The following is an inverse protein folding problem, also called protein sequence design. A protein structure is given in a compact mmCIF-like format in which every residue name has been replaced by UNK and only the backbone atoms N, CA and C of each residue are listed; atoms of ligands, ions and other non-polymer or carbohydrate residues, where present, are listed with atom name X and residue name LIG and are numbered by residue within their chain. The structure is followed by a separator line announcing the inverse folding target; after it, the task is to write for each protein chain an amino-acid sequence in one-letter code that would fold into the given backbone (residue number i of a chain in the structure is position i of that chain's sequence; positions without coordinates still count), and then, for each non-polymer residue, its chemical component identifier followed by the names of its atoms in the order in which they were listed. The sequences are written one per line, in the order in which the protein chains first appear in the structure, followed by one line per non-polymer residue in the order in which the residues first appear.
data_IF_780240217186
#
_entry.id   IF_780240217186
#
_cell.length_a   1.000
_cell.length_b   1.000
_cell.length_c   1.000
_cell.angle_alpha   90.00
_cell.angle_beta   90.00
_cell.angle_gamma   90.00
#
_symmetry.space_group_name_H-M   'P 1'
#
loop_
_entity.id
_entity.type
_entity.pdbx_description
1 polymer ?
#
# COMPACT_ATOMS: atom_id res chain seq x y z
N UNK A 1 -10.31 -24.32 7.78
CA UNK A 1 -10.25 -25.53 6.86
C UNK A 1 -11.80 -26.22 7.50
N UNK A 2 -11.95 -25.78 9.05
CA UNK A 2 -13.73 -26.64 8.85
C UNK A 2 -14.63 -26.34 8.32
N UNK A 3 -14.98 -24.85 7.39
CA UNK A 3 -15.69 -24.79 6.68
C UNK A 3 -15.96 -25.98 5.30
N UNK A 4 -14.60 -25.63 4.72
CA UNK A 4 -14.52 -27.14 3.60
C UNK A 4 -15.16 -27.93 4.32
N UNK A 5 -14.44 -28.87 5.29
CA UNK A 5 -15.15 -30.47 5.89
C UNK A 5 -17.09 -30.33 5.94
N UNK A 6 -16.90 -28.94 6.72
CA UNK A 6 -18.77 -29.05 7.11
C UNK A 6 -19.28 -28.98 5.11
N UNK A 7 -19.11 -28.14 4.42
CA UNK A 7 -19.41 -28.11 2.85
C UNK A 7 -19.48 -29.42 2.49
N UNK A 8 -18.72 -30.39 1.94
CA UNK A 8 -18.05 -31.58 2.08
C UNK A 8 -19.05 -32.64 2.47
N UNK A 9 -19.20 -32.77 3.93
CA UNK A 9 -20.04 -33.58 4.27
C UNK A 9 -21.44 -33.30 4.18
N UNK A 10 -21.48 -32.09 3.56
CA UNK A 10 -23.14 -31.56 3.27
C UNK A 10 -23.72 -32.32 1.91
N UNK A 11 -22.34 -31.62 0.99
CA UNK A 11 -22.50 -32.23 -0.05
C UNK A 11 -23.05 -33.52 -0.67
N UNK A 12 -22.16 -34.34 0.29
CA UNK A 12 -22.23 -36.41 0.24
C UNK A 12 -23.60 -36.87 0.90
N UNK A 13 -24.42 -35.75 1.85
CA UNK A 13 -25.89 -35.90 2.51
C UNK A 13 -26.24 -35.71 1.53
N UNK A 14 -26.00 -34.72 0.42
CA UNK A 14 -27.66 -34.05 -0.27
C UNK A 14 -27.29 -35.16 -1.82
N UNK A 15 -26.52 -35.90 -2.08
CA UNK A 15 -25.71 -36.82 -3.00
C UNK A 15 -26.31 -37.98 -2.43
N UNK A 16 -26.17 -38.57 -1.47
CA UNK A 16 -26.79 -39.73 -1.09
C UNK A 16 -28.46 -39.70 -1.33
N UNK A 17 -28.93 -38.48 -0.52
CA UNK A 17 -30.33 -38.59 -0.42
C UNK A 17 -30.97 -38.27 -2.00
N UNK A 18 -30.17 -37.56 -3.20
CA UNK A 18 -30.83 -37.43 -4.28
C UNK A 18 -30.96 -38.64 -5.25
N UNK A 19 -29.49 -39.25 -5.23
CA UNK A 19 -29.41 -40.37 -5.94
C UNK A 19 -30.52 -41.69 -5.97
N UNK A 20 -31.24 -42.07 -4.70
CA UNK A 20 -32.26 -42.44 -4.80
C UNK A 20 -33.39 -41.84 -5.86
N UNK A 21 -33.72 -40.60 -5.31
CA UNK A 21 -35.15 -40.47 -5.85
C UNK A 21 -34.84 -40.57 -7.21
N UNK A 22 -33.60 -40.43 -7.97
CA UNK A 22 -33.91 -40.18 -9.31
C UNK A 22 -33.17 -41.25 -10.23
N UNK A 23 -33.16 -42.69 -9.43
CA UNK A 23 -33.50 -43.74 -10.38
C UNK A 23 -34.30 -44.45 -10.11
N UNK A 24 -35.23 -44.20 -10.02
CA UNK A 24 -37.11 -44.46 -10.38
C UNK A 24 -38.14 -44.26 -11.74
N UNK A 25 -37.27 -43.21 -12.66
CA UNK A 25 -37.68 -42.79 -13.80
C UNK A 25 -36.33 -42.71 -14.73
N UNK A 26 -36.46 -43.22 -15.90
CA UNK A 26 -35.35 -43.53 -16.63
C UNK A 26 -35.87 -42.33 -17.88
N UNK A 27 -35.86 -41.21 -17.99
CA UNK A 27 -35.44 -40.25 -18.62
C UNK A 27 -34.75 -40.57 -19.66
N UNK A 28 -34.90 -40.39 -20.89
CA UNK A 28 -33.76 -40.58 -21.83
C UNK A 28 -33.69 -38.78 -22.43
N UNK A 29 -32.49 -38.72 -23.05
CA UNK A 29 -32.32 -37.58 -23.84
C UNK A 29 -31.48 -38.42 -25.10
N UNK A 30 -32.10 -37.29 -26.60
CA UNK A 30 -31.84 -37.92 -27.48
C UNK A 30 -31.08 -36.88 -28.37
N UNK A 31 -29.98 -37.03 -28.80
CA UNK A 31 -29.21 -35.94 -29.24
C UNK A 31 -29.09 -36.24 -30.50
N UNK A 32 -29.63 -36.03 -31.47
CA UNK A 32 -29.56 -36.03 -32.79
C UNK A 32 -28.83 -35.02 -33.77
N UNK A 33 -27.77 -35.31 -34.56
CA UNK A 33 -26.96 -34.63 -35.02
C UNK A 33 -26.51 -35.27 -36.50
N UNK A 34 -27.50 -34.98 -37.39
CA UNK A 34 -27.11 -35.71 -39.25
C UNK A 34 -27.67 -36.88 -38.59
N UNK A 35 -26.61 -38.09 -39.50
CA UNK A 35 -26.95 -39.56 -39.28
C UNK A 35 -26.45 -40.09 -37.70
N UNK A 36 -26.12 -39.38 -36.93
CA UNK A 36 -25.80 -40.10 -35.54
C UNK A 36 -26.70 -39.37 -34.84
N UNK A 37 -27.30 -41.00 -33.72
CA UNK A 37 -28.20 -41.01 -32.59
C UNK A 37 -27.14 -40.61 -31.75
N UNK A 38 -27.11 -39.69 -30.61
CA UNK A 38 -26.73 -40.60 -29.29
C UNK A 38 -27.90 -40.61 -28.06
N UNK A 39 -27.94 -42.07 -28.31
CA UNK A 39 -28.98 -42.14 -26.64
C UNK A 39 -28.11 -42.27 -25.49
N UNK A 40 -28.12 -41.21 -24.83
CA UNK A 40 -27.55 -40.86 -23.64
C UNK A 40 -28.94 -40.91 -22.40
N UNK A 41 -28.61 -41.76 -21.00
CA UNK A 41 -29.40 -41.17 -20.12
C UNK A 41 -29.64 -39.47 -19.86
N UNK A 42 -30.51 -39.03 -19.23
CA UNK A 42 -30.80 -37.65 -18.29
C UNK A 42 -30.40 -37.76 -17.07
N UNK A 43 -29.69 -38.74 -16.47
CA UNK A 43 -28.89 -38.84 -15.66
C UNK A 43 -27.20 -38.37 -16.24
N UNK A 44 -26.83 -38.81 -17.36
CA UNK A 44 -25.34 -38.73 -18.09
C UNK A 44 -25.37 -37.49 -18.45
N UNK A 45 -26.45 -37.17 -18.92
CA UNK A 45 -26.22 -35.86 -19.83
C UNK A 45 -26.01 -34.53 -18.23
N UNK A 46 -26.83 -34.33 -17.65
CA UNK A 46 -27.03 -33.40 -16.57
C UNK A 46 -25.89 -33.51 -16.16
N UNK A 47 -25.29 -34.96 -15.59
CA UNK A 47 -23.63 -34.97 -14.82
C UNK A 47 -22.47 -34.18 -15.93
N UNK A 48 -22.71 -34.46 -17.03
CA UNK A 48 -21.65 -33.88 -18.01
C UNK A 48 -22.18 -32.42 -18.00
N UNK A 49 -23.13 -31.83 -17.92
CA UNK A 49 -23.18 -30.13 -18.08
C UNK A 49 -22.48 -30.01 -16.73
N UNK A 50 -22.97 -30.52 -15.81
CA UNK A 50 -22.06 -29.90 -14.47
C UNK A 50 -20.78 -30.30 -14.18
N UNK A 51 -20.36 -31.18 -14.79
CA UNK A 51 -18.72 -31.57 -15.19
C UNK A 51 -18.16 -30.44 -15.97
N UNK A 52 -19.25 -30.13 -16.92
CA UNK A 52 -18.85 -29.28 -18.23
C UNK A 52 -18.49 -27.66 -16.96
N UNK A 53 -19.28 -27.48 -16.46
CA UNK A 53 -19.72 -26.46 -15.66
C UNK A 53 -18.66 -26.15 -14.86
N UNK A 54 -18.43 -27.18 -13.85
CA UNK A 54 -17.35 -27.32 -12.84
C UNK A 54 -15.74 -27.08 -13.64
N UNK A 55 -15.86 -27.50 -14.77
CA UNK A 55 -14.26 -27.48 -15.41
C UNK A 55 -14.11 -25.72 -15.82
N UNK A 56 -15.08 -25.66 -16.28
CA UNK A 56 -15.40 -24.22 -16.96
C UNK A 56 -14.82 -23.23 -15.80
N UNK A 57 -15.38 -23.41 -14.79
CA UNK A 57 -15.40 -22.44 -13.37
C UNK A 57 -13.61 -23.05 -12.86
N UNK A 58 -13.21 -23.32 -13.10
CA UNK A 58 -12.16 -24.38 -12.36
C UNK A 58 -10.51 -24.02 -13.56
N UNK A 59 -11.14 -23.94 -15.04
CA UNK A 59 -10.20 -22.96 -15.88
C UNK A 59 -10.53 -21.37 -15.90
N UNK A 60 -11.38 -20.74 -15.34
CA UNK A 60 -11.48 -19.05 -15.29
C UNK A 60 -10.36 -19.57 -13.92
N UNK A 61 -10.54 -20.25 -12.99
CA UNK A 61 -9.90 -19.26 -12.25
C UNK A 61 -8.29 -19.87 -11.98
N UNK A 62 -8.12 -20.63 -12.64
CA UNK A 62 -6.79 -20.88 -12.76
C UNK A 62 -5.73 -19.85 -13.89
N UNK A 63 -7.05 -19.23 -15.03
CA UNK A 63 -6.59 -18.36 -15.98
C UNK A 63 -6.39 -16.89 -14.82
N UNK A 64 -7.36 -16.77 -13.98
CA UNK A 64 -7.42 -15.79 -13.56
C UNK A 64 -6.15 -15.39 -12.24
N UNK A 65 -5.70 -16.83 -12.30
CA UNK A 65 -4.19 -17.13 -11.30
C UNK A 65 -3.05 -17.02 -11.82
N UNK A 66 -3.16 -17.36 -12.97
CA UNK A 66 -2.11 -17.48 -13.81
C UNK A 66 -1.56 -16.14 -14.42
N UNK A 67 -2.76 -15.35 -15.05
CA UNK A 67 -2.58 -14.00 -16.05
C UNK A 67 -2.80 -12.91 -15.10
N UNK A 68 -3.22 -12.80 -13.82
CA UNK A 68 -2.87 -11.97 -12.75
C UNK A 68 -2.04 -11.51 -11.84
N UNK A 69 -0.79 -12.09 -12.15
CA UNK A 69 0.40 -11.45 -11.80
C UNK A 69 0.81 -9.77 -11.40
N UNK A 70 -0.07 -9.44 -12.34
CA UNK A 70 0.26 -7.50 -12.71
C UNK A 70 -0.57 -6.86 -12.13
N UNK A 71 -1.59 -7.43 -11.62
CA UNK A 71 -2.56 -6.33 -10.50
C UNK A 71 -2.42 -6.30 -9.43
N UNK A 72 -1.66 -7.46 -8.95
CA UNK A 72 -1.70 -7.38 -7.32
C UNK A 72 0.10 -6.88 -6.89
N UNK A 73 0.77 -6.61 -7.53
CA UNK A 73 2.05 -6.11 -7.48
C UNK A 73 2.18 -4.71 -7.36
N UNK A 74 1.27 -4.31 -8.77
CA UNK A 74 1.12 -2.68 -8.51
C UNK A 74 0.36 -1.95 -7.25
N UNK A 75 -0.76 -2.84 -6.70
CA UNK A 75 -1.65 -2.35 -5.70
C UNK A 75 -0.55 -2.38 -4.05
N UNK A 76 0.64 -2.81 -3.66
CA UNK A 76 1.01 -3.43 -3.09
C UNK A 76 2.23 -1.87 -2.88
N UNK A 77 2.68 -1.96 -4.02
CA UNK A 77 3.99 -0.64 -4.05
C UNK A 77 3.00 0.86 -3.95
N UNK A 78 1.79 1.02 -5.25
CA UNK A 78 1.01 2.08 -5.00
C UNK A 78 0.47 2.60 -3.32
N UNK A 79 0.23 1.70 -2.69
CA UNK A 79 -0.27 1.72 -1.24
C UNK A 79 0.89 2.06 -0.22
N UNK A 80 2.22 1.77 -0.32
CA UNK A 80 3.29 2.01 0.44
C UNK A 80 3.28 3.45 -0.28
N UNK A 81 3.38 4.19 -1.11
CA UNK A 81 3.64 5.53 -1.65
C UNK A 81 2.52 6.15 -1.08
N UNK A 82 1.58 5.81 -1.59
CA UNK A 82 0.26 6.82 -0.93
C UNK A 82 0.47 6.86 0.54
N UNK A 83 0.91 5.77 1.23
CA UNK A 83 0.94 6.24 2.53
C UNK A 83 1.87 7.56 3.11
N UNK A 84 2.87 6.77 2.67
CA UNK A 84 4.45 7.81 2.20
C UNK A 84 4.71 9.21 2.00
N UNK A 85 3.70 9.57 1.16
CA UNK A 85 3.19 11.17 0.89
C UNK A 85 2.40 11.51 2.04
N UNK A 86 1.18 10.42 2.60
CA UNK A 86 0.54 11.00 3.47
C UNK A 86 1.36 11.28 4.87
N UNK A 87 2.56 11.03 4.98
CA UNK A 87 3.05 11.31 6.28
C UNK A 87 4.02 12.12 6.40
N UNK A 88 4.43 12.36 5.00
CA UNK A 88 5.18 13.78 4.72
C UNK A 88 3.61 15.04 4.68
N UNK A 89 2.56 14.94 3.79
CA UNK A 89 2.16 16.12 4.10
C UNK A 89 1.28 15.90 5.79
N UNK A 90 0.76 14.78 6.09
CA UNK A 90 0.95 14.95 7.90
C UNK A 90 1.39 15.49 8.55
N UNK A 91 2.90 15.42 8.03
CA UNK A 91 4.11 16.06 9.54
C UNK A 91 4.11 17.53 9.03
N UNK A 92 3.79 18.24 8.00
CA UNK A 92 3.22 19.44 7.51
C UNK A 92 2.69 20.01 7.65
N UNK A 93 1.15 19.54 7.35
CA UNK A 93 -0.07 19.92 8.19
C UNK A 93 0.19 19.71 9.84
N UNK A 94 0.76 19.15 10.43
CA UNK A 94 1.10 19.28 12.25
C UNK A 94 1.81 20.36 12.19
N UNK A 95 3.41 20.78 11.62
CA UNK A 95 3.70 21.66 11.29
C UNK A 95 3.01 23.16 11.21
N UNK A 96 2.32 23.45 9.88
CA UNK A 96 1.52 24.68 10.24
C UNK A 96 0.10 24.85 11.25
N UNK A 97 -0.11 23.78 11.55
CA UNK A 97 -1.16 23.80 12.96
C UNK A 97 -0.71 24.24 14.25
N UNK A 98 1.39 24.51 14.54
CA UNK A 98 1.90 24.45 15.13
C UNK A 98 1.91 23.08 16.11
N UNK A 99 1.40 22.33 15.72
CA UNK A 99 1.69 20.94 16.63
C UNK A 99 3.50 20.27 16.34
N UNK A 100 4.16 21.14 17.09
CA UNK A 100 5.75 20.74 16.63
C UNK A 100 5.86 19.18 17.28
N UNK A 101 5.62 18.82 18.15
CA UNK A 101 5.93 17.09 18.79
C UNK A 101 5.69 16.40 17.47
N UNK A 102 4.57 16.42 16.88
CA UNK A 102 3.43 15.57 16.01
C UNK A 102 4.66 15.87 14.84
N UNK A 103 4.76 16.69 14.56
CA UNK A 103 5.00 17.41 13.25
C UNK A 103 7.30 16.83 13.36
N UNK A 104 7.64 16.68 14.21
CA UNK A 104 9.18 16.45 14.24
C UNK A 104 8.89 14.67 14.35
N UNK A 105 7.95 14.27 14.87
CA UNK A 105 8.24 12.85 14.85
C UNK A 105 7.32 12.38 13.51
N UNK A 106 6.37 12.70 12.71
CA UNK A 106 6.45 12.40 11.44
C UNK A 106 7.08 12.89 10.37
N UNK A 107 7.88 14.01 10.48
CA UNK A 107 8.90 14.55 9.60
C UNK A 107 9.91 13.11 10.12
N UNK A 108 10.69 13.35 10.81
CA UNK A 108 11.70 13.00 10.97
C UNK A 108 11.32 10.79 10.78
N UNK A 109 10.24 10.20 11.41
CA UNK A 109 10.22 8.99 10.45
C UNK A 109 9.75 8.95 9.48
N UNK A 110 9.57 9.56 8.49
CA UNK A 110 9.33 9.98 7.32
C UNK A 110 10.57 9.62 6.31
N UNK A 111 12.00 10.73 6.98
CA UNK A 111 12.87 10.48 6.12
C UNK A 111 13.00 8.72 5.15
N UNK A 112 13.55 8.25 5.89
CA UNK A 112 14.02 6.48 5.70
C UNK A 112 13.11 6.11 4.59
N UNK A 113 11.85 6.58 4.25
CA UNK A 113 10.67 6.21 3.74
C UNK A 113 10.12 7.04 2.88
N UNK A 114 10.87 8.30 2.67
CA UNK A 114 10.42 9.34 1.55
C UNK A 114 11.09 9.43 0.28
N UNK A 115 10.50 9.57 -0.77
CA UNK A 115 10.72 10.66 -1.83
C UNK A 115 11.75 11.43 -1.83
N UNK A 116 11.62 12.38 -0.57
CA UNK A 116 11.88 14.02 0.09
C UNK A 116 12.80 13.89 1.49
N UNK A 117 13.54 13.16 1.58
CA UNK A 117 14.56 13.18 2.56
C UNK A 117 14.62 13.85 3.03
N UNK A 118 15.74 15.03 2.43
CA UNK A 118 16.41 16.28 2.80
C UNK A 118 14.58 16.97 3.57
N UNK A 119 13.87 17.60 2.76
CA UNK A 119 12.67 18.59 2.83
C UNK A 119 12.39 18.24 4.25
N UNK A 120 12.37 16.43 4.61
CA UNK A 120 11.91 16.31 5.77
C UNK A 120 12.58 16.30 7.14
N UNK A 121 14.30 16.71 6.71
CA UNK A 121 14.36 16.34 8.18
C UNK A 121 15.01 18.17 8.25
N UNK A 122 14.89 18.91 7.54
CA UNK A 122 14.82 20.35 7.10
C UNK A 122 13.91 20.86 7.79
N UNK A 123 12.80 20.44 7.42
CA UNK A 123 11.35 20.41 7.75
C UNK A 123 11.18 20.02 9.91
N UNK A 124 11.40 18.94 9.91
CA UNK A 124 11.90 18.57 11.30
C UNK A 124 12.80 19.40 12.15
N UNK A 125 13.70 19.78 11.87
CA UNK A 125 14.77 20.64 12.60
C UNK A 125 13.55 22.29 12.85
N UNK A 126 13.54 22.88 11.62
CA UNK A 126 12.53 24.18 12.10
C UNK A 126 11.46 23.99 12.49
N UNK A 127 11.01 22.42 12.82
CA UNK A 127 9.95 22.59 13.89
C UNK A 127 10.49 22.34 15.57
N UNK A 128 11.57 21.84 15.93
CA UNK A 128 12.16 21.58 16.85
C UNK A 128 12.80 22.91 17.46
N UNK A 129 13.29 23.69 16.34
CA UNK A 129 13.45 24.99 16.42
C UNK A 129 12.07 25.91 17.27
N UNK A 130 11.04 26.19 16.69
CA UNK A 130 10.01 26.62 16.39
C UNK A 130 9.14 25.90 18.11
N UNK A 131 9.44 24.89 18.45
CA UNK A 131 9.36 24.34 19.69
C UNK A 131 10.24 25.01 21.00
N UNK A 132 10.94 25.36 20.49
CA UNK A 132 12.20 26.10 21.49
C UNK A 132 13.20 25.28 21.34
N UNK A 133 13.62 23.70 20.95
CA UNK A 133 14.63 23.23 21.15
C UNK A 133 15.37 23.83 20.57
N UNK A 134 16.41 24.43 20.83
CA UNK A 134 17.80 24.55 19.96
C UNK A 134 18.84 23.83 19.67
N UNK A 135 19.15 22.90 20.75
CA UNK A 135 20.08 21.85 20.75
C UNK A 135 19.39 20.69 19.39
N UNK A 136 18.11 20.26 19.56
CA UNK A 136 17.54 19.20 18.87
C UNK A 136 17.72 19.81 17.51
N UNK A 137 17.14 20.85 16.73
CA UNK A 137 17.12 21.32 15.78
C UNK A 137 18.35 21.17 15.56
N UNK A 138 19.81 21.47 16.00
CA UNK A 138 21.20 21.80 15.64
C UNK A 138 21.71 20.74 15.65
N UNK A 139 21.53 19.47 16.46
CA UNK A 139 21.46 18.04 15.73
C UNK A 139 20.64 17.35 14.67
N UNK A 140 19.59 17.85 14.35
CA UNK A 140 18.71 17.58 12.89
C UNK A 140 19.82 18.07 11.96
N UNK A 141 20.09 18.93 11.81
CA UNK A 141 20.57 19.85 10.92
C UNK A 141 22.17 19.54 10.47
N UNK A 142 22.98 18.83 11.43
CA UNK A 142 24.13 18.24 11.56
C UNK A 142 24.09 16.28 11.18
N UNK A 143 22.91 15.65 11.77
CA UNK A 143 22.23 14.75 10.84
C UNK A 143 22.11 14.72 9.59
N UNK A 144 21.42 15.86 8.96
CA UNK A 144 21.20 16.21 7.78
C UNK A 144 22.43 16.63 6.71
N UNK A 145 23.42 17.14 7.08
CA UNK A 145 24.70 17.29 6.56
C UNK A 145 25.30 16.15 6.42
N UNK A 146 25.59 15.15 7.84
CA UNK A 146 26.22 13.93 7.59
C UNK A 146 25.70 12.98 6.75
N UNK A 147 24.44 12.55 6.86
CA UNK A 147 23.52 11.87 5.99
C UNK A 147 24.03 12.28 4.57
N UNK A 148 24.17 13.61 4.38
CA UNK A 148 24.81 14.00 2.70
C UNK A 148 22.87 14.71 1.79
N UNK A 149 22.13 14.72 2.84
CA UNK A 149 20.65 15.25 2.78
C UNK A 149 20.64 16.49 2.50
N UNK A 150 21.27 17.41 3.51
CA UNK A 150 21.54 18.57 3.00
C UNK A 150 22.79 19.22 2.75
N UNK A 151 23.45 20.46 2.54
CA UNK A 151 24.75 20.68 1.96
C UNK A 151 24.84 21.45 3.08
N UNK A 152 26.14 21.99 3.60
CA UNK A 152 26.47 23.37 4.74
C UNK A 152 26.09 24.28 4.30
N UNK A 153 25.17 25.13 2.95
CA UNK A 153 24.99 26.05 3.18
C UNK A 153 23.65 25.95 3.23
N UNK A 154 23.01 24.84 2.64
CA UNK A 154 21.39 25.01 2.77
C UNK A 154 21.19 25.07 4.32
N UNK A 155 21.93 24.09 5.21
CA UNK A 155 21.48 24.30 6.81
C UNK A 155 21.85 25.22 7.32
N UNK A 156 22.94 26.20 6.83
CA UNK A 156 23.39 27.44 7.26
C UNK A 156 22.16 28.73 6.54
N UNK A 157 21.99 28.23 5.62
CA UNK A 157 20.80 29.11 5.00
C UNK A 157 19.67 29.23 5.91
N UNK A 158 19.13 28.09 6.51
CA UNK A 158 18.10 27.47 7.40
C UNK A 158 18.09 28.22 8.73
N UNK A 159 19.07 27.98 8.89
CA UNK A 159 19.35 28.84 10.52
C UNK A 159 19.52 29.67 10.69
N UNK A 160 20.43 30.39 9.50
CA UNK A 160 19.69 31.85 9.21
C UNK A 160 18.93 32.58 9.37
N UNK A 161 17.33 31.78 8.10
CA UNK A 161 16.28 32.24 8.40
C UNK A 161 15.58 31.93 10.01
N UNK A 162 15.54 31.05 10.49
CA UNK A 162 15.19 30.73 11.65
C UNK A 162 15.77 31.71 12.78
N UNK A 163 16.62 32.13 12.85
CA UNK A 163 17.32 33.01 13.64
C UNK A 163 16.53 35.10 13.32
N UNK A 164 16.20 35.02 12.01
CA UNK A 164 15.79 36.26 11.41
C UNK A 164 14.48 36.29 11.83
N UNK A 165 13.53 35.13 11.69
CA UNK A 165 12.08 35.29 12.09
C UNK A 165 11.86 35.29 13.74
N UNK A 166 12.82 34.97 14.56
CA UNK A 166 12.94 35.31 16.14
C UNK A 166 13.41 36.40 15.76
N UNK A 167 13.72 37.63 15.17
CA UNK A 167 14.76 39.07 15.27
C UNK A 167 15.61 38.76 16.05
N UNK A 168 16.08 37.56 16.32
CA UNK A 168 17.65 37.47 17.08
C UNK A 168 18.66 37.59 15.59
N UNK A 169 19.33 39.29 15.66
CA UNK A 169 19.65 39.81 14.64
C UNK A 169 21.20 38.95 15.10
N UNK A 170 21.37 39.20 16.58
CA UNK A 170 22.49 38.59 16.77
C UNK A 170 23.54 38.21 16.49
N UNK A 171 22.66 36.27 15.96
CA UNK A 171 23.28 35.14 15.13
C UNK A 171 22.68 35.29 14.01
N UNK A 172 21.82 35.73 13.52
CA UNK A 172 21.96 35.84 12.34
C UNK A 172 22.81 36.40 11.48
N UNK A 173 22.82 37.59 11.84
CA UNK A 173 24.05 38.63 11.16
C UNK A 173 25.33 37.99 10.43
N UNK A 174 26.17 37.47 11.52
CA UNK A 174 27.28 36.55 11.45
C UNK A 174 27.39 35.61 10.41
N UNK A 175 26.04 34.51 10.72
CA UNK A 175 25.46 33.63 9.53
C UNK A 175 25.45 34.34 8.23
N UNK A 176 24.89 35.03 7.94
CA UNK A 176 24.66 36.21 6.70
C UNK A 176 25.60 36.11 5.84
N UNK A 177 26.51 37.14 6.99
CA UNK A 177 28.13 37.30 6.29
C UNK A 177 28.34 36.05 5.59
N UNK A 178 28.70 34.83 6.52
CA UNK A 178 29.87 33.89 6.01
C UNK A 178 29.09 33.18 4.88
N UNK A 179 27.54 33.43 4.39
CA UNK A 179 27.05 32.60 3.08
C UNK A 179 26.89 33.90 2.05
N UNK A 180 27.07 35.21 2.17
CA UNK A 180 27.67 36.18 1.24
C UNK A 180 28.66 36.17 0.75
N UNK A 181 29.78 35.76 1.87
CA UNK A 181 31.48 35.07 1.07
C UNK A 181 31.66 34.16 0.87
N UNK A 182 30.71 33.36 -0.02
CA UNK A 182 30.71 31.57 -0.53
C UNK A 182 29.99 32.08 -1.64
N UNK A 183 29.51 33.01 -1.97
CA UNK A 183 29.02 33.39 -3.21
C UNK A 183 30.16 33.36 -4.21
#
# INVERSE_FOLDING_TARGET
MRKILVIVAVALLAGAVLYPLLAGQQGFVLVSAGSYVLETSLWTACLLVIAFILLFLLLRKLYRGLFLPWRWLSRRATRREHKQVNQTMQGFVDYIEGNWPSAIANLKKSVGQSTMPAVNYLGAASASFNMGDRNGAADLLREAESARLADSFTTDLLRTRLFLQEADFERALPLAESLQRRQ
#
